data_IF_368097434784
#
_entry.id   IF_368097434784
#
_cell.length_a   1.000
_cell.length_b   1.000
_cell.length_c   1.000
_cell.angle_alpha   90.00
_cell.angle_beta   90.00
_cell.angle_gamma   90.00
#
_symmetry.space_group_name_H-M   'P 1'
#
loop_
_entity.id
_entity.type
_entity.pdbx_description
1 polymer ?
#
# COMPACT_ATOMS: atom_id res chain seq x y z
N UNK A 1 27.97 24.23 13.11
CA UNK A 1 27.28 23.89 11.34
C UNK A 1 27.90 25.41 10.94
N UNK A 2 27.94 24.95 9.52
CA UNK A 2 29.24 25.99 8.84
C UNK A 2 28.21 26.81 7.97
N UNK A 3 28.25 27.98 7.90
CA UNK A 3 27.78 28.96 6.88
C UNK A 3 27.84 28.38 5.67
N UNK A 4 28.39 27.80 5.04
CA UNK A 4 28.63 26.92 3.61
C UNK A 4 27.76 26.10 3.54
N UNK A 5 26.91 25.35 4.71
CA UNK A 5 25.86 24.54 3.80
C UNK A 5 24.17 25.62 4.14
N UNK A 6 24.17 26.59 5.03
CA UNK A 6 22.83 27.77 4.82
C UNK A 6 23.14 28.28 3.56
N UNK A 7 24.21 28.40 2.84
CA UNK A 7 23.98 29.27 1.53
C UNK A 7 23.98 28.11 0.19
N UNK A 8 24.29 26.88 1.05
CA UNK A 8 24.04 26.04 -0.48
C UNK A 8 22.12 25.79 -0.02
N UNK A 9 21.82 25.19 0.68
CA UNK A 9 20.67 25.12 1.12
C UNK A 9 19.69 26.29 0.57
N UNK A 10 19.99 27.67 0.83
CA UNK A 10 19.15 28.44 0.52
C UNK A 10 18.82 28.85 -1.34
N UNK A 11 20.71 28.45 -1.88
CA UNK A 11 20.64 28.02 -3.27
C UNK A 11 19.95 27.17 -4.08
N UNK A 12 19.78 26.01 -3.34
CA UNK A 12 18.83 24.70 -3.77
C UNK A 12 17.43 25.46 -3.46
N UNK A 13 16.97 25.89 -2.59
CA UNK A 13 15.35 26.69 -2.58
C UNK A 13 15.26 27.37 -3.41
N UNK A 14 16.56 28.60 -3.66
CA UNK A 14 15.97 29.75 -4.70
C UNK A 14 15.78 29.05 -6.44
N UNK A 15 16.66 28.29 -6.37
CA UNK A 15 16.82 27.35 -7.65
C UNK A 15 15.27 26.32 -7.81
N UNK A 16 14.64 25.66 -6.73
CA UNK A 16 13.43 25.05 -6.45
C UNK A 16 12.21 26.18 -6.81
N UNK A 17 12.39 27.30 -6.05
CA UNK A 17 11.57 28.26 -6.40
C UNK A 17 10.82 28.74 -7.69
N UNK A 18 11.82 28.72 -8.33
CA UNK A 18 12.28 29.41 -9.32
C UNK A 18 11.38 28.81 -10.34
N UNK A 19 12.50 27.63 -10.48
CA UNK A 19 11.43 26.30 -11.39
C UNK A 19 10.36 25.84 -10.85
N UNK A 20 9.92 26.09 -10.19
CA UNK A 20 8.51 25.65 -9.84
C UNK A 20 7.26 26.50 -10.34
N UNK A 21 8.14 28.21 -10.18
CA UNK A 21 7.44 29.24 -10.92
C UNK A 21 6.96 29.00 -12.59
N UNK A 22 8.35 28.79 -13.06
CA UNK A 22 8.54 28.80 -14.57
C UNK A 22 7.92 27.34 -14.90
N UNK A 23 7.87 26.30 -14.46
CA UNK A 23 7.57 25.21 -14.71
C UNK A 23 5.50 25.28 -14.43
N UNK A 24 5.08 25.71 -13.81
CA UNK A 24 3.65 26.21 -13.59
C UNK A 24 3.45 26.89 -14.51
N UNK A 25 4.66 28.30 -14.75
CA UNK A 25 3.48 29.31 -15.89
C UNK A 25 3.94 28.35 -17.68
N UNK A 26 4.34 27.62 -17.45
CA UNK A 26 4.58 26.77 -18.97
C UNK A 26 4.10 25.57 -19.07
N UNK A 27 3.75 25.04 -17.86
CA UNK A 27 2.05 24.10 -18.02
C UNK A 27 1.03 24.76 -18.26
N UNK A 28 0.59 26.05 -17.73
CA UNK A 28 -0.50 27.00 -17.72
C UNK A 28 -0.39 27.01 -19.14
N UNK A 29 0.81 27.98 -19.82
CA UNK A 29 0.90 28.30 -21.05
C UNK A 29 0.52 26.88 -22.26
N UNK A 30 1.34 26.00 -22.16
CA UNK A 30 1.29 24.64 -22.54
C UNK A 30 -0.35 23.92 -22.70
N UNK A 31 -0.80 24.28 -21.42
CA UNK A 31 -2.19 23.70 -21.12
C UNK A 31 -3.32 24.82 -21.98
N UNK A 32 -2.60 26.38 -22.57
CA UNK A 32 -3.38 27.27 -22.99
C UNK A 32 -2.79 26.91 -24.02
N UNK A 33 -2.17 26.97 -24.90
CA UNK A 33 -1.71 26.56 -26.19
C UNK A 33 -2.34 25.57 -27.12
N UNK A 34 -2.77 24.72 -26.35
CA UNK A 34 -3.30 23.52 -27.57
C UNK A 34 -4.50 23.39 -26.82
N UNK A 35 -5.64 23.29 -25.96
CA UNK A 35 -6.70 23.17 -25.62
C UNK A 35 -8.13 24.02 -26.27
N UNK A 36 -8.64 23.84 -26.93
CA UNK A 36 -10.10 24.38 -27.55
C UNK A 36 -10.66 25.09 -25.52
N UNK A 37 -11.55 25.91 -25.77
CA UNK A 37 -11.97 26.71 -24.34
C UNK A 37 -13.35 25.82 -23.68
N UNK A 38 -13.81 24.73 -24.74
CA UNK A 38 -14.98 23.80 -25.08
C UNK A 38 -14.09 22.81 -24.28
N UNK A 39 -12.71 21.99 -24.46
CA UNK A 39 -12.27 21.00 -23.71
C UNK A 39 -11.87 21.60 -22.62
N UNK A 40 -11.30 22.87 -21.96
CA UNK A 40 -11.36 23.34 -20.44
C UNK A 40 -12.38 23.40 -20.02
N UNK A 41 -13.23 23.40 -20.81
CA UNK A 41 -14.89 23.65 -19.89
C UNK A 41 -14.94 22.08 -19.18
N UNK A 42 -14.83 21.21 -20.56
CA UNK A 42 -15.58 19.78 -20.06
C UNK A 42 -14.25 19.66 -18.71
N UNK A 43 -13.06 19.91 -19.43
CA UNK A 43 -11.70 19.04 -17.92
C UNK A 43 -12.60 19.94 -16.64
N UNK A 44 -12.83 21.27 -16.43
CA UNK A 44 -13.05 21.61 -15.63
C UNK A 44 -14.67 21.16 -14.91
N UNK A 45 -15.41 20.94 -15.60
CA UNK A 45 -16.45 20.16 -15.58
C UNK A 45 -16.60 18.87 -14.52
N UNK A 46 -15.47 17.96 -15.80
CA UNK A 46 -15.67 16.83 -15.20
C UNK A 46 -14.43 16.39 -14.57
N UNK A 47 -13.19 17.02 -14.12
CA UNK A 47 -12.31 16.70 -13.17
C UNK A 47 -12.13 16.23 -12.13
N UNK A 48 -12.50 15.02 -11.43
CA UNK A 48 -12.85 14.63 -10.46
C UNK A 48 -11.16 15.02 -9.57
N UNK A 49 -11.13 15.31 -8.41
CA UNK A 49 -10.04 15.33 -7.43
C UNK A 49 -8.80 15.18 -7.87
N UNK A 50 -8.17 16.62 -7.85
CA UNK A 50 -6.64 16.63 -7.84
C UNK A 50 -5.70 16.53 -6.94
N UNK A 51 -5.51 14.63 -6.96
CA UNK A 51 -4.24 14.29 -6.39
C UNK A 51 -3.14 14.52 -6.91
N UNK A 52 -2.60 15.06 -6.53
CA UNK A 52 -0.81 15.26 -7.56
C UNK A 52 0.19 14.28 -7.14
N UNK A 53 0.77 13.65 -7.49
CA UNK A 53 2.30 13.03 -6.93
C UNK A 53 3.21 13.81 -7.67
N UNK A 54 4.56 14.14 -6.49
CA UNK A 54 5.98 14.36 -7.29
C UNK A 54 6.74 13.25 -7.03
N UNK A 55 7.03 13.22 -8.42
CA UNK A 55 8.02 11.84 -8.68
C UNK A 55 9.08 11.64 -7.54
N UNK A 56 9.65 12.77 -7.20
CA UNK A 56 10.53 12.86 -5.70
C UNK A 56 10.40 12.30 -4.99
N UNK A 57 9.01 11.25 -4.64
CA UNK A 57 8.83 10.84 -3.73
C UNK A 57 8.67 11.12 -2.10
N UNK A 58 7.42 11.82 -1.30
CA UNK A 58 7.05 12.35 -0.33
C UNK A 58 5.60 12.81 -0.23
N UNK A 59 5.02 13.43 -1.27
CA UNK A 59 3.70 13.98 -0.78
C UNK A 59 2.96 13.77 -1.37
N UNK A 60 1.30 13.18 -1.29
CA UNK A 60 0.09 13.31 -1.98
C UNK A 60 -0.57 14.59 -1.74
N UNK A 61 -0.72 15.22 -2.36
CA UNK A 61 -1.05 16.46 -2.22
C UNK A 61 -2.88 16.48 -2.78
N UNK A 62 -3.84 16.86 -1.77
CA UNK A 62 -5.25 17.15 -2.32
C UNK A 62 -5.38 18.44 -2.47
N UNK A 63 -5.86 18.83 -3.99
CA UNK A 63 -5.89 20.99 -4.22
C UNK A 63 -7.49 20.70 -4.50
N UNK A 64 -7.87 21.02 -4.00
CA UNK A 64 -9.48 21.50 -3.49
C UNK A 64 -9.89 22.94 -4.46
N UNK A 65 -9.95 22.58 -5.84
CA UNK A 65 -10.32 23.49 -6.72
C UNK A 65 -11.78 23.99 -6.53
N UNK A 66 -12.71 22.82 -6.16
CA UNK A 66 -13.83 23.06 -5.79
C UNK A 66 -14.70 22.41 -4.91
N UNK A 67 -13.93 21.15 -4.06
CA UNK A 67 -14.65 20.57 -3.36
C UNK A 67 -13.63 21.15 -1.61
N UNK A 68 -15.03 21.24 -0.89
CA UNK A 68 -14.65 21.91 0.71
C UNK A 68 -13.94 20.28 1.33
N UNK A 69 -15.02 19.75 1.60
CA UNK A 69 -14.49 18.51 2.10
C UNK A 69 -14.80 16.71 1.39
N UNK A 70 -13.53 15.94 1.49
CA UNK A 70 -13.82 15.17 1.20
C UNK A 70 -13.42 13.89 1.80
N UNK A 71 -14.15 12.44 2.28
CA UNK A 71 -14.53 11.45 3.56
C UNK A 71 -13.62 10.32 2.45
N UNK A 72 -12.28 9.67 2.96
CA UNK A 72 -12.17 8.60 2.35
C UNK A 72 -12.54 6.87 3.08
N UNK A 73 -12.32 6.23 2.46
CA UNK A 73 -12.55 4.94 3.33
C UNK A 73 -11.15 4.82 4.00
N UNK A 74 -11.08 4.06 5.02
CA UNK A 74 -10.20 3.76 6.04
C UNK A 74 -8.75 2.90 5.07
N UNK A 75 -8.80 2.17 4.28
CA UNK A 75 -7.97 1.63 3.53
C UNK A 75 -7.33 2.53 2.52
N UNK A 76 -8.23 3.44 2.23
CA UNK A 76 -7.55 4.41 1.08
C UNK A 76 -7.07 5.57 1.77
N UNK A 77 -7.05 6.17 2.91
CA UNK A 77 -6.58 6.95 3.76
C UNK A 77 -5.00 6.79 4.41
N UNK A 78 -4.96 5.41 4.68
CA UNK A 78 -3.90 4.79 4.72
C UNK A 78 -2.90 4.44 4.00
N UNK A 79 -3.94 4.17 2.48
CA UNK A 79 -2.93 3.85 1.14
C UNK A 79 -2.45 4.91 0.86
N UNK A 80 -2.65 6.06 1.20
CA UNK A 80 -2.63 7.25 0.64
C UNK A 80 -2.01 8.29 1.89
N UNK A 81 -1.34 7.29 2.73
CA UNK A 81 -0.91 8.26 3.87
C UNK A 81 -0.86 8.90 4.34
N UNK A 82 -2.82 9.69 4.77
CA UNK A 82 -3.30 10.61 5.34
C UNK A 82 -3.37 9.38 6.80
N UNK A 83 -3.27 10.38 8.02
CA UNK A 83 -3.78 9.84 9.17
C UNK A 83 -5.66 10.49 9.64
N UNK A 84 -6.38 10.75 9.03
CA UNK A 84 -7.47 11.17 8.77
C UNK A 84 -8.40 10.84 7.44
N UNK A 85 -9.13 10.40 8.03
CA UNK A 85 -10.25 9.77 6.62
C UNK A 85 -10.99 11.14 6.29
N UNK A 86 -10.86 12.31 7.11
CA UNK A 86 -11.66 13.82 6.48
C UNK A 86 -10.66 14.43 6.44
N UNK A 87 -10.76 15.03 4.47
CA UNK A 87 -9.95 15.67 4.35
C UNK A 87 -10.53 17.09 3.95
N UNK A 88 -9.98 18.01 4.34
CA UNK A 88 -10.67 19.82 4.36
C UNK A 88 -9.32 20.46 3.69
N UNK A 89 -10.15 21.74 2.80
CA UNK A 89 -9.18 22.84 2.12
C UNK A 89 -8.77 23.63 3.71
N UNK A 90 -7.63 24.23 3.61
CA UNK A 90 -7.11 24.74 2.41
C UNK A 90 -6.03 23.38 1.41
N UNK A 91 -5.42 22.64 2.59
CA UNK A 91 -4.34 21.68 1.95
C UNK A 91 -4.36 20.74 3.38
N UNK A 92 -5.02 19.58 2.94
CA UNK A 92 -4.71 18.03 3.65
C UNK A 92 -3.36 17.29 2.86
N UNK A 93 -2.00 17.07 3.86
CA UNK A 93 -1.08 17.19 3.25
C UNK A 93 -0.88 15.36 3.68
N UNK A 94 -0.37 14.21 3.35
CA UNK A 94 -0.14 12.81 3.79
C UNK A 94 1.10 12.89 4.62
N UNK A 95 1.30 12.37 5.57
CA UNK A 95 1.88 12.29 6.60
C UNK A 95 3.11 11.34 6.38
N UNK A 96 2.86 10.09 5.20
CA UNK A 96 3.85 9.13 5.53
C UNK A 96 3.91 9.07 3.65
N UNK A 97 4.46 8.31 2.77
CA UNK A 97 4.41 7.92 1.93
C UNK A 97 3.48 7.25 1.56
N UNK A 98 3.17 7.22 0.54
CA UNK A 98 1.70 6.56 -0.01
C UNK A 98 2.11 4.93 -0.42
N UNK A 99 1.28 3.90 -0.22
CA UNK A 99 1.54 2.63 -0.04
C UNK A 99 0.73 2.02 -1.31
N UNK A 100 1.70 2.09 -2.68
CA UNK A 100 1.78 1.43 -4.01
C UNK A 100 1.48 0.07 -4.04
N UNK A 101 1.58 -0.81 -2.93
CA UNK A 101 1.29 -1.58 -2.97
C UNK A 101 0.24 -2.47 -2.46
N UNK A 102 -1.17 -1.46 -2.28
CA UNK A 102 -2.33 -1.73 -1.83
C UNK A 102 -2.81 -1.87 -0.53
N UNK A 103 -2.06 -1.47 0.67
CA UNK A 103 -2.05 -2.03 1.74
C UNK A 103 -1.53 -3.43 2.45
N UNK A 104 -1.56 -4.47 1.19
CA UNK A 104 -1.16 -5.91 1.72
C UNK A 104 0.59 -6.41 1.05
N UNK A 105 1.33 -6.22 1.57
CA UNK A 105 2.22 -6.80 1.46
C UNK A 105 2.40 -8.20 2.31
N UNK A 106 1.78 -8.84 2.84
CA UNK A 106 2.02 -10.52 2.90
C UNK A 106 0.47 -10.80 3.53
N UNK A 107 0.51 -12.41 3.67
CA UNK A 107 -0.55 -12.68 3.80
C UNK A 107 0.02 -14.19 5.12
N UNK A 108 -1.55 -14.56 5.42
CA UNK A 108 -0.39 -15.83 6.61
C UNK A 108 -1.75 -17.19 6.26
N UNK A 109 -1.22 -17.99 6.57
CA UNK A 109 -1.82 -19.24 5.95
C UNK A 109 -2.27 -19.60 7.35
N UNK A 110 -3.24 -20.01 7.58
CA UNK A 110 -3.72 -20.51 9.53
C UNK A 110 -4.32 -21.67 8.90
N UNK A 111 -3.91 -22.63 9.94
CA UNK A 111 -4.38 -23.91 9.85
C UNK A 111 -5.24 -24.47 11.13
N UNK A 112 -6.69 -23.25 10.96
CA UNK A 112 -6.86 -23.64 12.77
C UNK A 112 -7.41 -25.28 13.15
N UNK A 113 -7.22 -25.85 14.16
CA UNK A 113 -7.41 -26.77 14.97
C UNK A 113 -6.32 -28.06 14.66
N UNK A 114 -5.46 -27.83 13.19
CA UNK A 114 -4.53 -28.56 13.00
C UNK A 114 -3.22 -28.66 13.86
N UNK A 115 -2.57 -27.32 13.96
CA UNK A 115 -1.20 -27.17 14.51
C UNK A 115 -1.07 -26.52 16.00
N UNK A 116 -0.51 -26.10 16.58
CA UNK A 116 0.24 -25.73 18.12
C UNK A 116 -0.18 -23.90 17.69
N UNK A 117 -0.50 -23.51 18.44
CA UNK A 117 -1.17 -21.95 17.96
C UNK A 117 0.73 -21.65 18.53
N UNK A 118 0.47 -20.51 17.85
CA UNK A 118 2.18 -19.36 17.82
C UNK A 118 1.58 -18.09 18.03
N UNK A 119 2.53 -17.43 19.05
CA UNK A 119 2.61 -15.87 19.32
C UNK A 119 3.13 -15.09 17.40
N UNK A 120 2.32 -14.64 17.26
CA UNK A 120 2.10 -13.46 15.89
C UNK A 120 1.74 -12.10 16.14
N UNK A 121 3.01 -10.91 16.42
CA UNK A 121 2.74 -9.96 17.17
C UNK A 121 1.76 -10.04 18.49
N UNK A 122 0.86 -9.43 18.88
CA UNK A 122 -0.02 -9.09 20.02
C UNK A 122 -1.39 -10.63 20.28
N UNK A 123 -1.37 -11.52 19.24
CA UNK A 123 -2.02 -12.40 18.84
C UNK A 123 -1.73 -14.00 18.95
N UNK A 124 -2.18 -14.90 19.37
CA UNK A 124 -1.89 -16.29 19.34
C UNK A 124 -2.76 -17.31 18.56
N UNK A 125 -2.04 -17.54 17.56
CA UNK A 125 -3.00 -17.83 16.59
C UNK A 125 -2.09 -19.26 16.02
N UNK A 126 -2.76 -20.80 15.05
CA UNK A 126 -2.16 -21.59 14.20
C UNK A 126 -2.27 -21.01 13.30
N UNK A 127 -0.69 -20.37 12.95
CA UNK A 127 -0.49 -20.29 11.61
C UNK A 127 0.79 -21.04 11.25
N UNK A 128 0.48 -21.68 9.87
CA UNK A 128 1.75 -22.48 8.93
C UNK A 128 2.80 -21.58 8.57
N UNK A 129 2.33 -20.67 7.72
CA UNK A 129 3.80 -19.77 7.25
C UNK A 129 2.88 -18.20 7.05
N UNK A 130 4.12 -16.79 7.04
CA UNK A 130 3.65 -16.02 6.62
C UNK A 130 4.15 -15.97 5.31
N UNK A 131 3.24 -15.61 4.06
CA UNK A 131 3.88 -15.50 2.49
C UNK A 131 4.10 -14.01 2.30
N UNK A 132 5.31 -13.45 1.86
CA UNK A 132 5.42 -12.10 1.22
C UNK A 132 4.71 -11.85 -0.15
N UNK A 133 4.46 -10.77 -0.53
CA UNK A 133 3.94 -10.98 -1.67
C UNK A 133 4.99 -9.73 -1.89
N UNK A 134 5.69 -10.30 -3.37
CA UNK A 134 6.96 -9.71 -3.57
C UNK A 134 6.88 -8.73 -4.80
N UNK A 135 5.68 -8.62 -5.29
CA UNK A 135 5.31 -7.83 -6.52
C UNK A 135 5.74 -6.28 -6.49
N UNK A 136 6.57 -6.49 -7.70
CA UNK A 136 6.74 -4.54 -7.82
C UNK A 136 6.18 -3.90 -8.43
N UNK A 137 5.19 -4.61 -9.58
CA UNK A 137 3.82 -4.25 -10.39
C UNK A 137 2.70 -4.76 -9.85
N UNK A 138 1.33 -3.63 -10.68
CA UNK A 138 0.17 -4.35 -10.70
C UNK A 138 0.56 -5.51 -12.00
N UNK A 139 -0.40 -6.56 -11.88
CA UNK A 139 -0.64 -7.69 -13.03
C UNK A 139 0.61 -8.65 -13.16
N UNK A 140 2.03 -8.40 -12.25
CA UNK A 140 2.94 -9.73 -12.55
C UNK A 140 2.11 -10.83 -11.53
N UNK A 141 2.53 -11.82 -12.35
CA UNK A 141 2.53 -12.87 -11.78
C UNK A 141 3.61 -13.69 -11.07
N UNK A 142 3.27 -13.64 -9.56
CA UNK A 142 4.81 -14.22 -8.67
C UNK A 142 3.81 -15.36 -8.28
N UNK A 143 4.77 -16.11 -8.59
CA UNK A 143 4.92 -17.51 -8.17
C UNK A 143 6.09 -17.85 -7.14
N UNK A 144 5.73 -17.63 -6.07
CA UNK A 144 6.49 -18.02 -4.65
C UNK A 144 6.37 -19.58 -4.32
N UNK A 145 7.98 -20.59 -4.29
CA UNK A 145 7.64 -21.41 -3.45
C UNK A 145 8.64 -21.82 -2.80
N UNK A 146 7.90 -22.51 -1.56
CA UNK A 146 8.94 -22.62 -0.52
C UNK A 146 9.57 -23.90 -0.46
N UNK A 147 10.66 -24.32 -0.09
CA UNK A 147 11.62 -25.52 -0.35
C UNK A 147 12.18 -25.81 1.53
N UNK A 148 12.25 -25.04 1.94
CA UNK A 148 12.27 -25.11 3.29
C UNK A 148 11.38 -25.44 4.07
N UNK A 149 10.92 -26.88 3.99
CA UNK A 149 10.06 -27.48 5.38
C UNK A 149 10.12 -27.06 6.41
N UNK A 150 8.84 -26.38 7.60
CA UNK A 150 9.01 -26.34 8.75
C UNK A 150 7.85 -27.06 9.04
N UNK A 151 8.75 -27.88 10.23
CA UNK A 151 7.41 -28.43 11.10
C UNK A 151 6.77 -27.86 12.41
N UNK A 152 5.66 -28.02 12.20
CA UNK A 152 4.68 -27.68 13.86
C UNK A 152 4.28 -28.93 14.05
N UNK A 153 3.95 -28.75 15.33
CA UNK A 153 3.52 -30.03 16.13
C UNK A 153 1.81 -29.80 16.14
N UNK A 154 1.29 -31.37 15.89
CA UNK A 154 -0.16 -31.13 15.28
C UNK A 154 -0.65 -31.55 16.83
N UNK A 155 -1.81 -30.96 16.97
CA UNK A 155 -2.62 -30.88 17.74
C UNK A 155 -3.45 -32.33 18.11
N UNK A 156 -3.99 -32.69 17.09
CA UNK A 156 -4.44 -33.93 16.99
C UNK A 156 -4.12 -34.92 16.17
N UNK A 157 -4.15 -36.58 16.41
CA UNK A 157 -3.49 -37.44 16.03
C UNK A 157 -4.36 -38.34 15.11
N UNK A 158 -5.73 -37.64 14.98
CA UNK A 158 -6.61 -38.14 13.83
C UNK A 158 -7.20 -36.82 12.65
N UNK A 159 -6.78 -36.95 11.42
CA UNK A 159 -7.43 -35.22 10.87
C UNK A 159 -8.26 -36.34 9.80
N UNK A 160 -9.79 -35.80 9.81
CA UNK A 160 -10.81 -36.24 9.07
C UNK A 160 -10.66 -35.38 7.60
N UNK A 161 -10.49 -34.02 7.97
CA UNK A 161 -10.15 -32.80 7.40
C UNK A 161 -9.48 -31.83 7.73
N UNK A 162 -9.01 -31.13 6.76
CA UNK A 162 -8.14 -29.68 7.11
C UNK A 162 -8.80 -28.79 7.00
N UNK A 163 -9.03 -27.43 7.80
CA UNK A 163 -9.58 -26.39 7.12
C UNK A 163 -8.36 -25.21 7.29
N UNK A 164 -8.43 -24.51 6.03
CA UNK A 164 -6.90 -23.69 6.04
C UNK A 164 -7.72 -22.46 5.66
N UNK A 165 -7.18 -21.35 6.37
CA UNK A 165 -7.49 -19.51 5.92
C UNK A 165 -6.84 -19.20 5.47
N UNK A 166 -6.94 -18.18 4.43
CA UNK A 166 -5.88 -17.02 4.52
C UNK A 166 -6.40 -15.94 4.66
N UNK A 167 -5.38 -15.33 5.45
CA UNK A 167 -6.00 -14.07 5.78
C UNK A 167 -4.45 -12.77 5.70
N UNK A 168 -5.17 -11.75 5.63
CA UNK A 168 -4.58 -10.72 5.71
C UNK A 168 -3.45 -10.13 6.95
N UNK A 169 -2.71 -9.51 6.85
CA UNK A 169 -1.77 -8.95 8.09
C UNK A 169 -2.86 -8.56 9.68
N UNK A 170 -3.81 -7.96 9.14
CA UNK A 170 -5.12 -7.50 10.25
C UNK A 170 -5.84 -8.95 10.66
N UNK A 171 -5.82 -10.10 9.81
CA UNK A 171 -6.60 -11.59 10.56
C UNK A 171 -8.05 -11.00 9.92
N UNK A 172 -8.19 -10.06 8.82
CA UNK A 172 -9.36 -10.60 7.62
C UNK A 172 -9.17 -11.68 6.78
N UNK A 173 -10.03 -12.45 6.49
CA UNK A 173 -9.64 -13.09 5.38
C UNK A 173 -9.47 -12.31 3.81
N UNK A 174 -8.59 -13.02 3.15
CA UNK A 174 -7.75 -12.63 2.19
C UNK A 174 -8.57 -12.28 0.75
N UNK A 175 -9.41 -11.20 0.38
CA UNK A 175 -9.87 -11.44 -0.69
C UNK A 175 -9.33 -11.23 -2.00
N UNK A 176 -9.32 -12.64 -2.23
CA UNK A 176 -8.47 -13.11 -3.50
C UNK A 176 -9.55 -12.66 -4.92
N UNK A 177 -9.24 -11.70 -5.66
CA UNK A 177 -9.57 -11.56 -7.20
C UNK A 177 -9.44 -12.67 -8.00
N UNK A 178 -8.02 -12.92 -7.54
CA UNK A 178 -7.47 -14.38 -9.05
C UNK A 178 -6.39 -14.51 -8.63
N UNK A 179 -6.04 -15.76 -8.60
CA UNK A 179 -4.73 -16.64 -8.46
C UNK A 179 -4.87 -17.88 -8.07
N UNK A 180 -3.82 -18.67 -8.00
CA UNK A 180 -4.10 -20.06 -7.50
C UNK A 180 -3.33 -20.27 -6.93
N UNK A 181 -3.84 -21.28 -5.33
CA UNK A 181 -2.74 -21.42 -4.37
C UNK A 181 -2.47 -23.11 -4.07
N UNK A 182 -1.34 -23.57 -3.82
CA UNK A 182 -1.42 -24.75 -3.72
C UNK A 182 -0.65 -25.31 -2.73
N UNK A 183 -1.37 -26.07 -1.92
CA UNK A 183 -0.25 -25.94 -0.67
C UNK A 183 -0.50 -27.85 -0.10
N UNK A 184 1.13 -27.88 -0.42
CA UNK A 184 1.45 -29.20 -0.07
C UNK A 184 2.02 -29.47 1.53
N UNK A 185 1.49 -30.20 2.44
CA UNK A 185 1.71 -30.82 3.64
C UNK A 185 2.66 -31.61 3.80
N UNK A 186 3.40 -31.54 4.60
CA UNK A 186 4.35 -32.78 4.89
C UNK A 186 3.76 -33.19 6.39
N UNK A 187 3.33 -34.46 7.10
CA UNK A 187 3.21 -34.92 8.02
C UNK A 187 4.25 -36.40 8.71
N UNK A 188 5.54 -35.77 9.10
CA UNK A 188 6.28 -36.85 9.92
C UNK A 188 6.17 -37.23 11.15
N UNK A 189 5.84 -38.36 11.10
CA UNK A 189 5.95 -38.83 12.80
C UNK A 189 7.11 -38.52 14.08
N UNK A 190 7.02 -37.95 14.35
CA UNK A 190 8.04 -38.23 15.59
C UNK A 190 8.37 -39.33 15.84
N UNK A 191 9.61 -39.84 16.12
CA UNK A 191 10.06 -41.23 16.69
C UNK A 191 9.70 -40.80 18.36
N UNK A 192 8.83 -42.28 19.11
CA UNK A 192 9.01 -41.78 20.24
C UNK A 192 10.15 -41.90 21.07
N UNK A 193 10.82 -40.99 22.10
CA UNK A 193 11.85 -41.65 23.00
C UNK A 193 11.55 -41.77 24.04
#
# INVERSE_FOLDING_TARGET
MSQQQQQNEQQGEWKRTQFNVHYRRTLDTLVAERMEEAERNLLNKHLPLALTWNSNGSDCRFDPVRIKQVELSEQLAYILGFHTRHLSAPMSVARYQPDMKGGVSSFYVYAPGLIEPVIIGDVCVPVLRMVCIRSAQPDDMVEEAYTAVQYHQLITKEIAEIFIEIRTPTGALMPFQYGTCTLTLHFRKTPYF
#
